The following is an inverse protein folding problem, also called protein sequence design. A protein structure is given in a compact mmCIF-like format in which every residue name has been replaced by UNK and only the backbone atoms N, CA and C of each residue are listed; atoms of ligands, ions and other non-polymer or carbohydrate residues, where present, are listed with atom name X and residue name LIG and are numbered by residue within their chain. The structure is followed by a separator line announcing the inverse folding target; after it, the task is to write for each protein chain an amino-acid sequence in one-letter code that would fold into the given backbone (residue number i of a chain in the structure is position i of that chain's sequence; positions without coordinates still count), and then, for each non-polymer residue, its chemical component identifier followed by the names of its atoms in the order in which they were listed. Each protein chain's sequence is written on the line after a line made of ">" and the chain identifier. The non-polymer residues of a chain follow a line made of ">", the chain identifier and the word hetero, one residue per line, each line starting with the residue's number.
data_IF_171590628024
#
_entry.id   IF_171590628024
#
_cell.length_a   1.000
_cell.length_b   1.000
_cell.length_c   1.000
_cell.angle_alpha   90.00
_cell.angle_beta   90.00
_cell.angle_gamma   90.00
#
_symmetry.space_group_name_H-M   'P 1'
#
loop_
_entity.id
_entity.type
_entity.pdbx_description
1 polymer ?
#
# COMPACT_ATOMS: atom_id res chain seq x y z
N UNK A 1 -17.06 -13.78 9.67
CA UNK A 1 -17.07 -12.10 9.91
C UNK A 1 -17.02 -11.25 9.33
N UNK A 2 -18.29 -11.04 9.02
CA UNK A 2 -18.92 -9.89 8.26
C UNK A 2 -18.36 -8.06 8.43
N UNK A 3 -17.52 -7.69 8.73
CA UNK A 3 -16.85 -6.09 9.53
C UNK A 3 -16.80 -5.50 8.24
N UNK A 4 -16.51 -6.24 7.22
CA UNK A 4 -15.69 -5.01 5.75
C UNK A 4 -16.74 -4.37 4.83
N UNK A 5 -18.26 -4.46 5.47
CA UNK A 5 -18.65 -3.77 4.42
C UNK A 5 -18.81 -1.91 4.35
N UNK A 6 -18.96 -1.33 5.92
CA UNK A 6 -18.28 -0.30 5.89
C UNK A 6 -17.21 0.19 5.23
N UNK A 7 -15.84 -0.55 5.50
CA UNK A 7 -15.15 -0.15 5.30
C UNK A 7 -14.68 0.69 3.55
N UNK A 8 -15.68 -0.24 2.92
CA UNK A 8 -15.13 0.11 1.22
C UNK A 8 -16.37 1.56 1.19
N UNK A 9 -16.65 2.12 2.02
CA UNK A 9 -17.45 3.53 1.52
C UNK A 9 -16.20 4.07 0.90
N UNK A 10 -16.42 4.33 -0.35
CA UNK A 10 -15.34 5.28 -1.38
C UNK A 10 -15.45 6.69 -1.15
N UNK A 11 -15.84 6.91 0.20
CA UNK A 11 -16.43 8.49 0.39
C UNK A 11 -14.75 9.04 1.29
N UNK A 12 -14.36 10.05 0.19
CA UNK A 12 -12.75 10.12 0.61
C UNK A 12 -13.08 11.73 0.94
N UNK A 13 -13.84 12.43 0.20
CA UNK A 13 -14.04 14.16 -0.22
C UNK A 13 -15.19 14.63 -0.37
N UNK A 14 -15.77 15.65 -0.07
CA UNK A 14 -16.83 16.29 -0.13
C UNK A 14 -17.30 16.52 -1.38
N UNK A 15 -16.10 16.71 -2.43
CA UNK A 15 -16.13 16.44 -3.93
C UNK A 15 -16.98 15.62 -4.04
N UNK A 16 -17.01 14.31 -3.64
CA UNK A 16 -17.52 12.55 -4.17
C UNK A 16 -19.87 13.28 -3.78
N UNK A 17 -19.54 14.05 -2.85
CA UNK A 17 -21.17 14.13 -2.10
C UNK A 17 -21.45 14.77 -3.19
N UNK A 18 -21.32 16.34 -3.65
CA UNK A 18 -21.73 17.03 -4.63
C UNK A 18 -22.30 18.10 -3.35
N UNK A 19 -23.27 18.55 -3.80
CA UNK A 19 -24.28 19.44 -2.70
C UNK A 19 -25.05 18.43 -1.52
N UNK A 20 -24.45 17.36 -0.97
CA UNK A 20 -25.33 16.97 0.29
C UNK A 20 -25.19 17.77 1.46
N UNK A 21 -23.89 17.89 1.67
CA UNK A 21 -23.18 18.55 3.26
C UNK A 21 -23.94 20.47 2.81
N UNK A 22 -23.94 20.82 2.25
CA UNK A 22 -24.79 22.15 2.03
C UNK A 22 -26.09 21.86 2.21
N UNK A 23 -26.89 20.81 1.84
CA UNK A 23 -27.88 20.59 2.10
C UNK A 23 -28.37 20.45 3.21
N UNK A 24 -27.61 19.23 3.99
CA UNK A 24 -27.49 18.78 5.57
C UNK A 24 -27.75 20.04 6.44
N UNK A 25 -26.87 21.04 5.81
CA UNK A 25 -26.40 22.38 6.86
C UNK A 25 -27.33 23.24 6.29
N UNK A 26 -28.52 23.20 5.49
CA UNK A 26 -29.60 24.29 5.42
C UNK A 26 -30.63 23.63 6.36
N UNK A 27 -30.53 22.67 6.03
CA UNK A 27 -31.97 21.71 6.65
C UNK A 27 -31.65 21.80 7.82
N UNK A 28 -30.58 21.53 8.56
CA UNK A 28 -30.39 21.85 9.84
C UNK A 28 -30.29 20.32 10.25
N UNK A 29 -30.35 18.61 9.59
CA UNK A 29 -29.80 18.07 9.98
C UNK A 29 -28.53 17.56 10.57
N UNK A 30 -28.13 17.81 11.66
CA UNK A 30 -26.95 18.11 12.67
C UNK A 30 -26.67 16.24 12.56
N UNK A 31 -27.17 14.96 12.51
CA UNK A 31 -26.83 13.81 12.35
C UNK A 31 -26.46 13.75 11.09
N UNK A 32 -26.96 13.87 9.92
CA UNK A 32 -26.46 13.34 9.01
C UNK A 32 -25.47 14.08 8.47
N UNK A 33 -25.40 15.95 9.13
CA UNK A 33 -24.07 16.45 8.77
C UNK A 33 -22.48 15.19 9.38
N UNK A 34 -22.95 14.70 10.90
CA UNK A 34 -21.88 14.28 11.69
C UNK A 34 -21.80 13.25 11.06
N UNK A 35 -21.96 12.64 10.14
CA UNK A 35 -22.28 11.20 10.02
C UNK A 35 -21.57 11.30 8.77
N UNK A 36 -21.52 12.19 7.50
CA UNK A 36 -21.10 12.36 6.19
C UNK A 36 -19.56 13.22 6.83
N UNK A 37 -19.65 13.79 7.62
CA UNK A 37 -17.97 14.72 8.03
C UNK A 37 -16.86 13.00 8.92
N UNK A 38 -18.11 12.12 9.22
CA UNK A 38 -16.95 11.10 10.29
C UNK A 38 -16.53 10.13 9.05
N UNK A 39 -17.01 10.06 8.07
CA UNK A 39 -16.53 9.46 6.95
C UNK A 39 -15.79 9.79 5.76
N UNK A 40 -15.20 11.23 6.06
CA UNK A 40 -14.07 11.68 5.04
C UNK A 40 -12.86 11.04 5.75
N UNK A 41 -11.98 11.32 4.48
CA UNK A 41 -10.66 10.71 4.60
C UNK A 41 -9.58 12.14 5.51
N UNK A 42 -9.21 11.51 6.75
CA UNK A 42 -8.25 12.80 7.12
C UNK A 42 -6.94 12.83 6.92
N UNK A 43 -6.34 12.13 6.29
CA UNK A 43 -5.63 11.81 4.95
C UNK A 43 -5.05 13.36 4.36
N UNK A 44 -4.62 14.64 4.94
CA UNK A 44 -3.94 15.70 3.93
C UNK A 44 -3.39 15.17 2.65
N UNK A 45 -2.73 14.12 2.65
CA UNK A 45 -1.77 13.84 1.40
C UNK A 45 -2.55 12.92 0.50
N UNK A 46 -3.88 12.94 0.13
CA UNK A 46 -4.53 12.24 -0.54
C UNK A 46 -4.86 13.16 -2.12
N UNK A 47 -4.07 14.43 -1.91
CA UNK A 47 -3.81 15.10 -3.05
C UNK A 47 -2.22 16.21 -3.94
N UNK A 48 -1.05 15.14 -2.52
CA UNK A 48 -0.29 15.74 -2.55
C UNK A 48 0.25 14.92 -4.07
N UNK A 49 0.90 15.66 -5.18
CA UNK A 49 1.86 15.20 -6.23
C UNK A 49 3.28 14.35 -5.77
N UNK A 50 3.08 13.22 -5.73
CA UNK A 50 4.66 12.48 -5.62
C UNK A 50 5.54 12.49 -6.66
N UNK A 51 6.44 12.59 -6.42
CA UNK A 51 7.77 12.43 -7.07
C UNK A 51 8.19 11.03 -7.33
N UNK A 52 8.65 10.50 -8.67
CA UNK A 52 9.15 8.87 -9.02
C UNK A 52 10.66 9.29 -8.32
N UNK A 53 11.13 8.67 -7.25
CA UNK A 53 12.36 8.89 -7.01
C UNK A 53 12.87 7.49 -7.94
N UNK A 54 13.53 7.50 -8.70
CA UNK A 54 14.78 6.11 -9.23
C UNK A 54 15.29 5.44 -8.46
N UNK A 55 14.55 4.07 -8.05
CA UNK A 55 15.48 3.58 -7.22
C UNK A 55 16.57 2.79 -8.14
N UNK A 56 18.04 3.06 -7.39
CA UNK A 56 19.00 2.40 -8.87
C UNK A 56 19.15 0.95 -8.42
N UNK A 57 18.42 0.27 -8.87
CA UNK A 57 18.08 -0.96 -8.98
C UNK A 57 19.26 -1.85 -8.79
N UNK A 58 20.66 -1.09 -8.71
CA UNK A 58 21.84 -2.00 -8.42
C UNK A 58 22.64 -2.11 -7.17
N UNK A 59 23.21 -3.29 -7.18
CA UNK A 59 24.22 -3.78 -6.62
C UNK A 59 24.49 -5.20 -5.86
N UNK A 60 23.47 -5.26 -5.16
CA UNK A 60 23.78 -6.40 -4.39
C UNK A 60 23.44 -7.35 -5.10
N UNK A 61 22.58 -7.86 -5.78
CA UNK A 61 22.03 -8.86 -6.57
C UNK A 61 23.27 -9.32 -7.74
N UNK A 62 23.42 -7.93 -8.55
CA UNK A 62 24.41 -8.18 -9.24
C UNK A 62 25.77 -8.93 -8.11
N UNK A 63 26.35 -8.18 -7.39
CA UNK A 63 27.23 -8.72 -6.84
C UNK A 63 27.17 -10.15 -5.97
N UNK A 64 26.07 -10.59 -5.74
CA UNK A 64 25.77 -11.96 -5.33
C UNK A 64 26.11 -13.00 -6.11
N UNK A 65 25.70 -12.27 -7.79
CA UNK A 65 25.38 -13.44 -8.60
C UNK A 65 26.84 -13.83 -9.47
N UNK A 66 27.91 -12.37 -9.39
CA UNK A 66 29.11 -12.30 -9.36
C UNK A 66 30.31 -13.23 -8.22
N UNK A 67 29.74 -13.71 -7.21
CA UNK A 67 30.24 -14.06 -5.78
C UNK A 67 29.96 -15.42 -6.09
N UNK A 68 28.67 -16.04 -6.50
CA UNK A 68 28.15 -16.95 -6.26
C UNK A 68 27.20 -17.35 -5.22
N UNK A 69 27.02 -16.28 -4.66
CA UNK A 69 26.18 -16.72 -2.95
C UNK A 69 24.84 -16.90 -3.28
N UNK A 70 24.74 -17.98 -2.58
CA UNK A 70 23.08 -18.41 -1.76
C UNK A 70 21.90 -17.32 -1.89
N UNK A 71 20.75 -17.99 -2.11
CA UNK A 71 19.77 -16.80 -2.47
C UNK A 71 19.84 -16.33 -1.03
N UNK A 72 19.49 -14.52 -0.58
CA UNK A 72 19.15 -13.97 0.56
C UNK A 72 18.10 -14.61 1.38
N UNK A 73 18.60 -14.69 2.48
CA UNK A 73 17.44 -15.10 3.58
C UNK A 73 15.99 -14.38 3.57
N UNK A 74 14.62 -14.82 3.57
CA UNK A 74 13.32 -13.86 3.47
C UNK A 74 13.58 -13.34 4.95
N UNK A 75 12.92 -12.45 4.81
CA UNK A 75 12.71 -11.36 6.03
C UNK A 75 11.64 -12.14 6.15
N UNK A 76 10.82 -12.12 5.28
CA UNK A 76 9.33 -12.75 6.05
C UNK A 76 8.80 -13.75 5.59
N UNK A 77 8.21 -14.36 6.06
CA UNK A 77 7.34 -15.82 5.30
C UNK A 77 6.90 -15.85 4.16
N UNK A 78 6.44 -16.88 3.42
CA UNK A 78 5.57 -16.85 2.74
C UNK A 78 4.86 -18.14 2.59
N UNK A 79 3.81 -18.75 2.06
CA UNK A 79 2.91 -20.18 2.19
C UNK A 79 4.47 -20.98 1.99
N UNK A 80 5.63 -21.03 1.60
CA UNK A 80 6.32 -22.04 1.50
C UNK A 80 7.54 -21.93 2.21
N UNK A 81 7.35 -21.14 3.30
CA UNK A 81 8.18 -20.84 4.44
C UNK A 81 7.85 -21.43 5.63
N UNK A 82 6.24 -22.26 5.46
CA UNK A 82 5.80 -22.43 6.81
C UNK A 82 6.33 -24.42 6.34
N UNK A 83 6.11 -25.10 5.31
CA UNK A 83 6.82 -26.47 4.73
C UNK A 83 7.90 -26.70 5.48
N UNK A 84 9.22 -25.44 5.08
CA UNK A 84 10.57 -25.49 5.13
C UNK A 84 10.69 -25.78 6.51
N UNK A 85 9.86 -24.27 7.67
CA UNK A 85 10.38 -24.71 9.08
C UNK A 85 9.83 -26.03 9.48
N UNK A 86 8.83 -26.46 9.25
CA UNK A 86 8.01 -28.03 9.74
C UNK A 86 9.01 -28.84 9.38
N UNK A 87 10.13 -29.07 8.33
CA UNK A 87 10.96 -29.54 7.82
C UNK A 87 12.33 -29.75 8.75
N UNK A 88 12.68 -28.34 9.28
CA UNK A 88 13.76 -27.96 9.64
C UNK A 88 13.39 -28.70 11.00
N UNK A 89 12.18 -28.28 11.83
CA UNK A 89 11.69 -28.56 12.98
C UNK A 89 11.62 -30.49 13.23
N UNK A 90 11.66 -31.14 11.92
CA UNK A 90 11.28 -32.32 12.04
C UNK A 90 12.53 -32.69 12.27
N UNK A 91 13.66 -32.09 11.64
CA UNK A 91 15.19 -32.69 11.46
C UNK A 91 15.89 -32.22 12.80
N UNK A 92 15.41 -31.50 13.08
CA UNK A 92 15.46 -30.95 14.70
C UNK A 92 14.99 -32.06 15.82
N UNK A 93 13.80 -32.91 15.30
CA UNK A 93 13.42 -33.56 16.24
C UNK A 93 13.94 -35.03 16.38
N UNK A 94 14.13 -35.62 14.93
CA UNK A 94 15.18 -36.74 14.61
C UNK A 94 16.32 -36.93 14.54
N UNK A 95 17.19 -35.94 14.12
CA UNK A 95 18.84 -35.85 14.36
C UNK A 95 19.39 -34.94 15.12
N UNK A 96 18.66 -34.20 15.65
CA UNK A 96 19.57 -33.07 16.95
C UNK A 96 19.77 -31.44 16.08
N UNK A 97 20.20 -30.69 17.11
CA UNK A 97 20.56 -29.57 16.36
C UNK A 97 21.60 -29.75 15.30
N UNK A 98 22.74 -30.23 15.20
CA UNK A 98 23.55 -30.23 13.67
C UNK A 98 22.77 -30.32 12.22
N UNK A 99 21.42 -30.93 12.46
CA UNK A 99 20.73 -31.62 11.41
C UNK A 99 20.06 -30.13 10.94
N UNK A 100 19.57 -29.82 11.93
CA UNK A 100 18.45 -28.57 11.74
C UNK A 100 18.97 -27.45 11.21
N UNK A 101 20.82 -27.49 12.04
CA UNK A 101 21.52 -26.44 10.99
C UNK A 101 21.94 -26.00 9.59
N UNK A 102 22.14 -28.03 9.73
CA UNK A 102 22.89 -27.91 8.24
C UNK A 102 21.56 -28.03 7.35
N UNK A 103 20.35 -28.06 7.73
CA UNK A 103 19.06 -28.15 6.43
C UNK A 103 19.00 -25.94 6.24
N UNK A 104 19.09 -25.49 7.73
CA UNK A 104 18.90 -24.17 7.68
C UNK A 104 19.76 -23.41 6.54
N UNK A 105 21.27 -23.68 6.49
CA UNK A 105 22.36 -22.92 6.05
C UNK A 105 22.06 -23.42 4.69
N UNK A 106 21.69 -24.24 4.07
CA UNK A 106 21.33 -25.03 2.49
C UNK A 106 20.12 -24.61 2.13
N UNK A 107 19.08 -24.20 3.16
CA UNK A 107 17.85 -23.32 2.35
C UNK A 107 17.39 -22.68 3.91
N UNK A 108 17.71 -21.37 4.00
CA UNK A 108 16.82 -20.47 5.12
C UNK A 108 15.88 -20.41 5.17
N UNK A 109 14.96 -20.00 6.25
CA UNK A 109 13.76 -20.11 6.85
C UNK A 109 13.90 -18.80 6.59
N UNK A 110 12.49 -18.04 7.07
CA UNK A 110 12.02 -17.03 7.52
C UNK A 110 12.54 -16.45 8.69
N UNK A 111 13.03 -14.77 8.44
CA UNK A 111 13.48 -14.62 9.89
C UNK A 111 11.91 -13.92 10.79
N UNK A 112 10.95 -13.71 9.97
CA UNK A 112 9.57 -13.39 11.45
C UNK A 112 8.43 -13.56 10.11
N UNK A 113 7.74 -14.41 10.75
CA UNK A 113 6.20 -15.02 10.14
C UNK A 113 5.48 -13.86 10.74
N UNK A 114 4.47 -13.25 9.80
CA UNK A 114 3.70 -12.03 9.97
C UNK A 114 2.47 -12.76 9.36
N UNK A 115 1.00 -11.88 10.06
CA UNK A 115 0.20 -13.01 9.62
C UNK A 115 -0.15 -12.06 8.33
N UNK A 116 -1.38 -12.93 7.74
CA UNK A 116 -1.31 -12.76 5.99
C UNK A 116 -2.39 -11.94 5.92
N UNK A 117 -2.40 -11.21 4.94
CA UNK A 117 -3.44 -9.54 4.41
C UNK A 117 -2.90 -8.67 5.54
N UNK A 118 -2.15 -8.72 5.87
CA UNK A 118 -2.06 -6.95 7.02
C UNK A 118 -1.06 -6.22 6.65
N UNK A 119 -0.51 -5.83 4.71
CA UNK A 119 -0.10 -5.67 4.43
C UNK A 119 1.68 -5.01 5.32
N UNK A 120 1.78 -6.25 6.21
CA UNK A 120 3.35 -6.38 6.73
C UNK A 120 2.86 -5.29 7.90
N UNK A 121 1.94 -5.28 8.87
CA UNK A 121 1.88 -4.10 9.78
C UNK A 121 1.26 -5.67 11.00
N UNK A 122 1.61 -5.52 12.41
CA UNK A 122 0.99 -6.40 13.02
C UNK A 122 -0.29 -6.04 13.11
N UNK A 123 -0.96 -7.39 13.31
CA UNK A 123 -2.68 -7.72 13.12
C UNK A 123 -3.59 -6.38 13.89
N UNK A 124 -2.97 -6.03 15.17
CA UNK A 124 -3.02 -5.25 16.36
C UNK A 124 -3.13 -3.64 15.85
N UNK A 125 -2.21 -3.60 14.97
CA UNK A 125 -1.91 -2.23 14.38
C UNK A 125 -2.78 -2.30 13.34
N UNK A 126 -3.11 -3.11 12.10
CA UNK A 126 -3.70 -3.02 10.88
C UNK A 126 -5.47 -3.00 11.26
N UNK A 127 -5.92 -3.61 12.40
CA UNK A 127 -7.04 -3.47 12.85
C UNK A 127 -7.01 -2.29 13.50
N UNK A 128 -6.75 -1.52 13.76
CA UNK A 128 -6.80 0.01 14.50
C UNK A 128 -7.01 0.96 13.48
N UNK A 129 -6.24 0.70 11.99
CA UNK A 129 -6.30 1.46 11.11
C UNK A 129 -7.64 1.65 10.54
N UNK A 130 -7.96 3.25 10.04
CA UNK A 130 -9.40 3.96 9.75
C UNK A 130 -9.01 2.86 8.20
N UNK A 131 -10.61 3.02 8.13
CA UNK A 131 -10.98 2.40 6.51
C UNK A 131 -10.28 2.45 5.54
N UNK A 132 -9.93 4.09 5.63
CA UNK A 132 -9.16 5.23 4.57
C UNK A 132 -7.90 4.33 4.46
N UNK A 133 -7.04 4.08 5.56
CA UNK A 133 -5.53 3.87 5.47
C UNK A 133 -5.59 2.40 5.36
N UNK A 134 -6.23 1.27 5.52
CA UNK A 134 -6.14 0.37 4.94
C UNK A 134 -6.65 0.20 3.59
N UNK A 135 -7.32 0.87 2.37
CA UNK A 135 -7.66 0.94 1.46
C UNK A 135 -6.40 1.74 0.74
N UNK A 136 -5.96 2.61 1.40
CA UNK A 136 -4.21 3.03 0.90
C UNK A 136 -3.25 2.22 0.47
N UNK A 137 -3.11 1.17 1.45
CA UNK A 137 -2.13 0.24 1.85
C UNK A 137 -2.61 -0.41 0.44
N UNK A 138 -3.73 -1.48 0.25
CA UNK A 138 -4.00 -2.12 -0.73
C UNK A 138 -3.50 -1.16 -2.51
N UNK A 139 -3.81 0.18 -2.35
CA UNK A 139 -3.51 0.81 -3.97
C UNK A 139 -2.45 1.76 -4.14
N UNK A 140 -1.36 0.48 -4.41
CA UNK A 140 0.04 0.51 -4.37
C UNK A 140 0.68 1.50 -5.55
N UNK A 141 -0.40 1.55 -6.76
CA UNK A 141 0.07 2.21 -7.94
C UNK A 141 -1.14 3.72 -8.01
N UNK A 142 -1.14 4.40 -6.84
CA UNK A 142 -1.66 5.66 -7.16
C UNK A 142 -1.30 6.65 -8.28
N UNK A 143 -1.59 6.13 -9.78
CA UNK A 143 -1.22 7.37 -10.74
C UNK A 143 -1.10 8.83 -10.04
N UNK A 144 0.64 9.00 -10.42
CA UNK A 144 0.92 10.37 -9.96
C UNK A 144 0.31 11.10 -11.12
N UNK A 145 -0.09 12.43 -10.76
CA UNK A 145 -0.34 13.34 -11.54
C UNK A 145 0.97 13.80 -12.66
N UNK A 146 0.57 13.92 -13.68
CA UNK A 146 1.47 14.28 -14.82
C UNK A 146 2.04 15.75 -14.22
N UNK A 147 2.93 15.89 -13.96
CA UNK A 147 3.78 16.73 -13.99
C UNK A 147 2.69 18.15 -14.22
N UNK A 148 3.47 19.25 -13.02
CA UNK A 148 2.85 20.34 -12.84
C UNK A 148 2.60 21.63 -13.87
N UNK A 149 3.46 20.77 -15.13
CA UNK A 149 2.69 21.37 -16.86
C UNK A 149 1.44 21.26 -16.80
N UNK A 150 0.60 20.93 -16.51
CA UNK A 150 -0.98 20.64 -16.71
C UNK A 150 -1.25 22.08 -17.19
N UNK A 151 -1.02 23.01 -16.30
CA UNK A 151 -1.71 24.28 -16.34
C UNK A 151 -1.13 25.06 -17.20
N UNK A 152 0.10 24.99 -17.55
CA UNK A 152 0.81 25.40 -18.78
C UNK A 152 0.42 24.40 -20.19
N UNK A 153 0.22 23.39 -19.72
CA UNK A 153 -0.62 23.20 -21.52
C UNK A 153 -1.78 23.09 -21.93
N UNK A 154 -2.83 23.67 -20.76
CA UNK A 154 -3.82 24.12 -20.78
C UNK A 154 -3.69 25.63 -21.42
N UNK A 155 -3.02 26.57 -20.32
CA UNK A 155 -2.94 27.82 -21.47
C UNK A 155 -2.35 28.19 -22.67
N UNK A 156 -1.36 27.21 -23.27
CA UNK A 156 -0.86 27.23 -24.57
C UNK A 156 -2.20 26.99 -25.05
N UNK A 157 -2.69 25.48 -25.10
CA UNK A 157 -3.96 25.29 -25.62
C UNK A 157 -5.22 25.86 -26.09
N UNK A 158 -5.25 26.51 -25.03
CA UNK A 158 -6.50 28.07 -25.51
C UNK A 158 -5.95 28.97 -25.77
N UNK A 159 -4.06 29.39 -26.02
CA UNK A 159 -3.85 29.98 -26.68
C UNK A 159 -3.57 30.24 -28.09
N UNK A 160 -3.43 28.85 -28.22
CA UNK A 160 -3.82 28.53 -29.77
C UNK A 160 -4.91 28.51 -30.36
N UNK A 161 -5.69 27.77 -29.59
CA UNK A 161 -7.23 27.72 -30.30
C UNK A 161 -7.54 29.38 -30.14
N UNK A 162 -7.83 30.35 -29.60
CA UNK A 162 -7.78 31.41 -29.91
C UNK A 162 -7.82 32.41 -31.15
N UNK A 163 -6.08 31.97 -31.32
CA UNK A 163 -4.98 32.35 -32.75
C UNK A 163 -5.56 31.80 -33.43
N UNK A 164 -6.18 30.27 -33.91
CA UNK A 164 -6.61 29.58 -34.82
C UNK A 164 -8.22 30.45 -35.44
N UNK A 165 -9.00 31.12 -33.99
CA UNK A 165 -10.29 31.41 -34.56
C UNK A 165 -10.84 32.82 -34.79
N UNK A 166 -9.06 33.80 -34.74
CA UNK A 166 -8.95 34.79 -35.67
C UNK A 166 -8.49 34.73 -36.54
N UNK A 167 -7.91 33.56 -37.24
CA UNK A 167 -7.65 33.82 -38.43
C UNK A 167 -8.72 32.96 -39.71
#
# INVERSE_FOLDING_TARGET
>A
MQIHTLDKAAIINELQFGNGINHAVHEGRRADFSLILSMFSNDVRDVVPVEEVQEVITSDDILRQQFGLSQPQSLRSDSSSYELAAEQAKQFHDAGLPSAKLSHYLKPDALTYLPEDTFNLPEEVYHNLSGHERRSLGERNKTLIPDAGLYNQLVTAQRHYQIQTQA
#
